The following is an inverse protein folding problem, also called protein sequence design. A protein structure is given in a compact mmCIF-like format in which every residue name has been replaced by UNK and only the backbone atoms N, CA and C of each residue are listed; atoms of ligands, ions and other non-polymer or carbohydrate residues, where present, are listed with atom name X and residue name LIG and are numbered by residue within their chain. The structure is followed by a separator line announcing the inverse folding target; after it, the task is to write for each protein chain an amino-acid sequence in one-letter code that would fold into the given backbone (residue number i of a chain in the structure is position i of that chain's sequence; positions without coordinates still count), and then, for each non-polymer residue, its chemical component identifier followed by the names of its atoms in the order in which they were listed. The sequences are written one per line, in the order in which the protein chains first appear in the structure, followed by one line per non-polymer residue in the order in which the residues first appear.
data_IF_738185626399
#
_entry.id   IF_738185626399
#
_cell.length_a   1.000
_cell.length_b   1.000
_cell.length_c   1.000
_cell.angle_alpha   90.00
_cell.angle_beta   90.00
_cell.angle_gamma   90.00
#
_symmetry.space_group_name_H-M   'P 1'
#
loop_
_entity.id
_entity.type
_entity.pdbx_description
1 polymer ?
#
# COMPACT_ATOMS: atom_id res chain seq x y z
N UNK A 1 39.79 -45.21 65.00
CA UNK A 1 40.73 -43.95 64.65
C UNK A 1 39.41 -43.59 63.60
N UNK A 2 39.36 -42.22 64.02
CA UNK A 2 38.64 -41.17 63.37
C UNK A 2 38.57 -41.11 61.50
N UNK A 3 38.42 -40.69 60.36
CA UNK A 3 38.60 -39.91 59.23
C UNK A 3 37.32 -40.45 58.59
N UNK A 4 35.88 -39.90 58.76
CA UNK A 4 35.93 -37.93 57.91
C UNK A 4 35.68 -37.90 56.78
N UNK A 5 33.89 -37.65 56.34
CA UNK A 5 33.54 -37.12 55.04
C UNK A 5 33.72 -37.19 53.30
N UNK A 6 32.79 -37.15 53.31
CA UNK A 6 32.29 -36.64 52.53
C UNK A 6 30.63 -36.60 51.78
N UNK A 7 29.86 -36.05 52.50
CA UNK A 7 28.67 -36.14 51.77
C UNK A 7 28.41 -34.66 51.20
N UNK A 8 28.26 -35.04 49.75
CA UNK A 8 27.85 -34.20 49.15
C UNK A 8 26.16 -33.90 48.86
N UNK A 9 25.86 -32.75 49.54
CA UNK A 9 24.42 -32.72 49.05
C UNK A 9 24.28 -31.60 47.65
N UNK A 10 23.95 -32.21 46.87
CA UNK A 10 23.73 -31.29 46.06
C UNK A 10 22.84 -30.36 46.33
N UNK A 11 22.74 -29.22 46.63
CA UNK A 11 21.70 -28.26 46.38
C UNK A 11 21.76 -27.61 45.11
N UNK A 12 20.63 -28.40 44.53
CA UNK A 12 19.82 -27.99 43.71
C UNK A 12 19.23 -26.35 43.14
N UNK A 13 19.54 -25.69 43.38
CA UNK A 13 19.74 -24.20 43.62
C UNK A 13 18.36 -23.72 41.81
N UNK A 14 17.25 -24.39 41.97
CA UNK A 14 16.33 -24.16 41.15
C UNK A 14 16.00 -22.68 41.42
N UNK A 15 16.83 -21.99 40.23
CA UNK A 15 17.20 -20.47 40.08
C UNK A 15 15.36 -20.69 39.16
N UNK A 16 14.35 -20.20 39.54
CA UNK A 16 13.24 -19.73 38.54
C UNK A 16 13.91 -18.91 37.58
N UNK A 17 14.20 -19.67 36.12
CA UNK A 17 14.27 -18.90 34.70
C UNK A 17 12.96 -18.55 35.01
N UNK A 18 12.62 -17.04 35.59
CA UNK A 18 11.59 -16.14 34.56
C UNK A 18 11.44 -16.40 33.34
N UNK A 19 11.16 -17.18 32.60
CA UNK A 19 10.74 -17.39 31.37
C UNK A 19 9.53 -15.86 31.31
N UNK A 20 9.82 -14.56 30.71
CA UNK A 20 9.66 -13.78 30.42
C UNK A 20 8.92 -14.14 28.86
N UNK A 21 7.97 -14.52 28.75
CA UNK A 21 7.38 -14.11 27.21
C UNK A 21 6.97 -13.00 26.94
N UNK A 22 7.64 -11.89 26.00
CA UNK A 22 7.66 -10.90 25.32
C UNK A 22 5.80 -11.17 24.36
N UNK A 23 4.93 -11.13 25.53
CA UNK A 23 3.84 -10.99 24.60
C UNK A 23 3.60 -9.36 24.28
N UNK A 24 3.84 -9.19 22.84
CA UNK A 24 3.27 -8.06 21.88
C UNK A 24 2.71 -7.28 22.65
N UNK A 25 2.59 -6.16 23.17
CA UNK A 25 1.56 -6.00 23.98
C UNK A 25 0.67 -4.86 22.81
N UNK A 26 -0.33 -5.66 22.31
CA UNK A 26 -1.21 -5.30 20.96
C UNK A 26 -1.99 -4.29 21.82
N UNK A 27 -1.83 -3.49 22.85
CA UNK A 27 -2.86 -2.17 23.31
C UNK A 27 -2.47 -1.41 22.05
N UNK A 28 -3.81 -0.94 21.77
CA UNK A 28 -3.50 0.52 21.08
C UNK A 28 -2.89 1.57 21.59
N UNK A 29 -2.09 2.73 20.95
CA UNK A 29 -1.31 3.57 21.50
C UNK A 29 -2.56 4.67 21.18
N UNK A 30 -3.33 5.17 21.57
CA UNK A 30 -3.83 6.81 21.21
C UNK A 30 -2.84 7.76 20.83
N UNK A 31 -3.30 8.69 19.72
CA UNK A 31 -2.63 9.55 19.37
C UNK A 31 -2.66 10.50 20.05
N UNK A 32 -1.75 11.27 20.61
CA UNK A 32 -1.62 12.34 21.72
C UNK A 32 -1.49 13.71 21.46
N UNK A 33 -1.15 13.87 19.79
CA UNK A 33 -0.81 15.09 18.77
C UNK A 33 -2.13 16.05 19.15
N UNK A 34 -2.36 17.03 19.55
CA UNK A 34 -3.18 18.18 19.66
C UNK A 34 -3.83 18.64 18.20
N UNK A 35 -2.92 18.64 16.96
CA UNK A 35 -3.68 19.10 16.06
C UNK A 35 -3.96 17.62 15.47
N UNK A 36 -3.26 16.64 15.24
CA UNK A 36 -3.89 15.47 14.75
C UNK A 36 -5.33 15.14 15.34
N UNK A 37 -5.60 15.18 17.16
CA UNK A 37 -6.42 14.97 17.38
C UNK A 37 -7.69 15.97 17.09
N UNK A 38 -7.33 17.19 16.81
CA UNK A 38 -9.05 18.32 16.01
C UNK A 38 -8.88 17.75 14.73
N UNK A 39 -8.16 17.49 14.14
CA UNK A 39 -8.34 16.93 12.78
C UNK A 39 -9.33 16.07 12.51
N UNK A 40 -9.08 14.91 13.15
CA UNK A 40 -9.73 13.60 13.74
C UNK A 40 -10.98 13.44 13.71
N UNK A 41 -11.06 14.98 14.87
CA UNK A 41 -12.45 14.94 15.70
C UNK A 41 -13.54 15.92 14.50
N UNK A 42 -12.44 16.38 13.58
CA UNK A 42 -13.51 17.20 12.42
C UNK A 42 -13.93 16.33 11.39
N UNK A 43 -12.73 15.42 11.15
CA UNK A 43 -13.02 14.23 10.34
C UNK A 43 -14.36 13.15 10.46
N UNK A 44 -14.26 13.28 11.88
CA UNK A 44 -15.35 11.90 12.30
C UNK A 44 -16.47 12.54 11.79
N UNK A 45 -16.62 14.17 12.38
CA UNK A 45 -17.78 15.24 12.03
C UNK A 45 -18.52 15.01 10.89
N UNK A 46 -17.42 14.77 9.01
CA UNK A 46 -17.71 14.64 8.37
C UNK A 46 -18.79 13.95 8.10
N UNK A 47 -18.82 11.98 8.31
CA UNK A 47 -19.67 10.67 8.35
C UNK A 47 -19.74 10.80 6.48
N UNK A 48 -19.44 11.46 5.68
CA UNK A 48 -19.92 11.37 4.44
C UNK A 48 -19.03 11.89 3.18
N UNK A 49 -18.33 10.60 2.58
CA UNK A 49 -17.18 11.08 1.46
C UNK A 49 -17.00 10.01 0.49
N UNK A 50 -16.59 10.96 -0.54
CA UNK A 50 -16.36 10.16 -2.18
C UNK A 50 -15.10 8.50 -1.64
N UNK A 51 -15.12 8.45 -2.36
CA UNK A 51 -13.91 7.50 -2.03
C UNK A 51 -13.70 7.23 -4.06
N UNK A 52 -13.06 7.60 -4.47
CA UNK A 52 -12.83 7.43 -6.67
C UNK A 52 -11.28 6.19 -6.87
N UNK A 53 -11.91 4.94 -7.21
CA UNK A 53 -10.82 4.62 -7.95
C UNK A 53 -11.00 4.86 -9.27
N UNK A 54 -9.57 5.12 -9.95
CA UNK A 54 -9.85 5.66 -11.28
C UNK A 54 -8.57 5.51 -11.56
N UNK A 55 -8.51 4.79 -13.20
CA UNK A 55 -6.81 4.51 -13.74
C UNK A 55 -7.38 4.32 -14.69
N UNK A 56 -6.19 3.64 -15.79
CA UNK A 56 -5.71 3.05 -17.37
C UNK A 56 -6.84 1.79 -17.58
N UNK A 57 -6.95 1.27 -16.31
CA UNK A 57 -7.63 -0.29 -16.30
C UNK A 57 -9.23 0.09 -15.80
N UNK A 58 -10.13 1.11 -16.12
CA UNK A 58 -11.18 1.83 -15.81
C UNK A 58 -11.45 1.53 -17.70
N UNK A 59 -10.29 1.64 -18.89
CA UNK A 59 -11.01 1.22 -19.86
C UNK A 59 -11.77 -0.12 -20.13
N UNK A 60 -11.08 -1.53 -19.35
CA UNK A 60 -11.47 -3.05 -18.90
C UNK A 60 -12.39 -3.21 -18.63
N UNK A 61 -12.68 -2.13 -17.96
CA UNK A 61 -14.25 -2.32 -16.62
C UNK A 61 -13.51 -3.41 -15.80
N UNK A 62 -12.44 -4.26 -15.38
CA UNK A 62 -11.74 -4.64 -14.25
C UNK A 62 -11.46 -3.90 -13.05
N UNK A 63 -11.53 -5.18 -12.21
CA UNK A 63 -10.87 -4.71 -10.93
C UNK A 63 -9.61 -4.13 -10.89
N UNK A 64 -9.50 -2.84 -10.33
CA UNK A 64 -8.07 -2.23 -10.13
C UNK A 64 -7.23 -2.72 -9.73
N UNK A 65 -6.08 -2.91 -10.77
CA UNK A 65 -4.71 -3.91 -10.54
C UNK A 65 -4.89 -5.63 -10.26
N UNK A 66 -5.74 -5.67 -10.23
CA UNK A 66 -6.08 -7.19 -8.87
C UNK A 66 -6.40 -8.28 -9.87
N UNK A 67 -6.48 -7.77 -11.27
CA UNK A 67 -6.19 -8.77 -12.21
C UNK A 67 -4.70 -9.02 -12.78
N UNK A 68 -3.50 -8.14 -12.66
CA UNK A 68 -2.51 -8.56 -12.48
C UNK A 68 -1.83 -9.24 -11.18
N UNK A 69 -2.58 -9.28 -9.96
CA UNK A 69 -1.93 -10.16 -9.14
C UNK A 69 -1.85 -11.53 -9.65
N UNK A 70 -0.96 -12.26 -9.33
CA UNK A 70 -0.70 -13.93 -9.81
C UNK A 70 -1.41 -14.52 -8.68
N UNK A 71 -2.08 -14.30 -7.88
CA UNK A 71 -3.21 -14.80 -6.62
C UNK A 71 -4.23 -15.40 -7.35
N UNK A 72 -4.98 -16.77 -7.08
CA UNK A 72 -6.27 -17.47 -7.75
C UNK A 72 -7.26 -16.97 -6.71
N UNK A 73 -7.61 -15.55 -6.91
CA UNK A 73 -9.02 -14.96 -6.42
C UNK A 73 -10.06 -15.07 -7.20
N UNK A 74 -11.35 -15.44 -7.04
CA UNK A 74 -12.40 -15.50 -8.05
C UNK A 74 -12.51 -14.40 -8.71
N UNK A 75 -12.66 -13.23 -7.57
CA UNK A 75 -13.14 -11.82 -8.08
C UNK A 75 -12.28 -11.38 -8.86
N UNK A 76 -10.77 -11.18 -9.49
CA UNK A 76 -9.82 -10.44 -9.96
C UNK A 76 -9.39 -10.96 -11.38
N UNK A 77 -10.42 -12.24 -11.80
CA UNK A 77 -10.34 -13.14 -13.02
C UNK A 77 -9.44 -12.63 -13.70
N UNK A 78 -8.48 -13.25 -14.62
CA UNK A 78 -7.94 -13.13 -15.95
C UNK A 78 -8.76 -13.36 -17.22
N UNK A 79 -8.84 -13.09 -18.49
CA UNK A 79 -9.60 -13.21 -19.25
C UNK A 79 -9.01 -14.19 -20.83
N UNK A 80 -7.16 -14.02 -20.06
CA UNK A 80 -6.44 -14.61 -21.14
C UNK A 80 -5.84 -15.87 -20.67
N UNK A 81 -5.26 -16.68 -20.70
CA UNK A 81 -4.45 -17.92 -20.80
C UNK A 81 -2.87 -17.35 -20.25
N UNK A 82 -2.50 -16.85 -21.06
CA UNK A 82 -0.56 -16.25 -20.43
C UNK A 82 -1.04 -15.39 -19.53
N UNK A 83 -0.59 -15.14 -18.51
CA UNK A 83 -0.35 -13.86 -17.00
C UNK A 83 0.45 -12.62 -17.57
N UNK A 84 1.91 -13.30 -18.66
CA UNK A 84 2.64 -12.56 -18.96
C UNK A 84 2.28 -11.49 -20.26
N UNK A 85 1.50 -11.87 -21.06
CA UNK A 85 0.41 -11.26 -21.91
C UNK A 85 -0.34 -10.54 -21.29
N UNK A 86 -0.66 -11.01 -20.44
CA UNK A 86 -2.27 -9.99 -19.66
C UNK A 86 -1.96 -8.71 -19.02
N UNK A 87 -0.29 -8.80 -18.20
CA UNK A 87 0.23 -8.03 -17.79
C UNK A 87 0.41 -6.91 -18.57
N UNK A 88 1.71 -7.44 -19.80
CA UNK A 88 1.79 -6.68 -20.61
C UNK A 88 0.66 -5.94 -21.36
N UNK A 89 -0.25 -5.81 -21.90
CA UNK A 89 -1.57 -5.43 -22.62
C UNK A 89 -2.37 -4.94 -21.56
N UNK A 90 -1.85 -4.85 -19.76
CA UNK A 90 -2.29 -4.51 -19.02
C UNK A 90 -1.69 -2.89 -18.79
N UNK A 91 -0.52 -3.34 -18.41
CA UNK A 91 0.20 -2.12 -18.31
C UNK A 91 0.23 -0.82 -19.73
N UNK A 92 0.22 -1.59 -20.79
CA UNK A 92 0.02 -1.21 -22.04
C UNK A 92 -1.14 0.02 -22.24
N UNK A 93 -2.46 -0.38 -21.26
CA UNK A 93 -3.29 0.83 -21.07
C UNK A 93 -3.15 1.92 -21.00
N UNK A 94 -1.75 2.32 -20.50
CA UNK A 94 -1.23 4.02 -20.66
C UNK A 94 -1.78 4.60 -21.99
N UNK A 95 -0.82 3.47 -22.72
CA UNK A 95 -1.00 4.04 -24.52
C UNK A 95 -2.20 4.36 -24.94
N UNK A 96 -3.45 3.76 -24.50
CA UNK A 96 -4.84 4.24 -25.08
C UNK A 96 -6.00 5.25 -23.85
N UNK A 97 -5.67 5.16 -23.11
CA UNK A 97 -5.74 6.29 -21.69
C UNK A 97 -6.22 7.60 -22.49
N UNK A 98 -7.27 8.28 -23.01
CA UNK A 98 -7.86 9.92 -22.91
C UNK A 98 -8.92 9.97 -22.33
N UNK A 99 -8.86 10.39 -21.06
CA UNK A 99 -10.06 10.86 -20.84
C UNK A 99 -10.86 12.28 -21.07
N UNK A 100 -10.89 12.26 -22.65
CA UNK A 100 -11.41 13.33 -22.95
C UNK A 100 -12.65 14.47 -22.79
N UNK A 101 -13.61 13.87 -21.78
CA UNK A 101 -14.48 14.42 -20.75
C UNK A 101 -14.01 14.77 -19.82
N UNK A 102 -12.51 14.16 -19.15
CA UNK A 102 -12.15 15.07 -17.55
C UNK A 102 -12.24 16.67 -17.86
N UNK A 103 -13.29 16.51 -16.43
CA UNK A 103 -14.22 17.55 -15.65
C UNK A 103 -14.19 17.00 -14.65
N UNK A 104 -13.58 18.03 -13.45
CA UNK A 104 -13.66 17.30 -12.41
C UNK A 104 -14.67 18.38 -11.20
N UNK A 105 -14.78 19.81 -11.63
CA UNK A 105 -15.41 20.66 -11.54
C UNK A 105 -17.43 19.88 -11.53
N UNK A 106 -17.47 19.28 -12.60
CA UNK A 106 -18.77 18.62 -12.20
C UNK A 106 -18.97 17.64 -11.43
N UNK A 107 -18.15 16.84 -11.25
CA UNK A 107 -17.81 15.58 -10.01
C UNK A 107 -18.00 16.45 -8.91
N UNK A 108 -17.27 17.42 -8.47
CA UNK A 108 -16.82 18.12 -7.43
C UNK A 108 -18.13 18.58 -6.94
N UNK A 109 -19.24 19.21 -7.82
CA UNK A 109 -20.71 19.69 -7.86
C UNK A 109 -21.34 18.96 -7.49
N UNK A 110 -21.42 17.72 -8.07
CA UNK A 110 -22.49 16.71 -7.78
C UNK A 110 -22.16 15.80 -6.71
N UNK A 111 -20.54 15.89 -5.87
CA UNK A 111 -20.40 15.39 -4.68
C UNK A 111 -21.08 16.14 -3.48
N UNK A 112 -20.90 17.33 -3.74
CA UNK A 112 -21.46 18.25 -2.71
C UNK A 112 -23.01 18.53 -2.68
N UNK A 113 -23.46 17.97 -3.27
CA UNK A 113 -24.68 18.28 -3.97
C UNK A 113 -26.03 16.99 -3.72
N UNK A 114 -25.15 16.02 -3.73
CA UNK A 114 -24.68 14.80 -2.99
C UNK A 114 -24.82 14.50 -1.06
N UNK A 115 -24.21 15.73 -0.59
CA UNK A 115 -23.86 16.39 0.21
C UNK A 115 -22.81 15.19 1.10
N UNK A 116 -21.72 14.87 0.29
CA UNK A 116 -20.58 14.33 0.81
C UNK A 116 -19.56 15.88 1.20
N UNK A 117 -18.52 15.41 2.58
CA UNK A 117 -17.81 16.49 2.39
C UNK A 117 -16.29 16.17 2.44
N UNK A 118 -15.74 15.07 1.55
CA UNK A 118 -14.67 15.16 1.87
C UNK A 118 -14.37 13.96 0.64
N UNK A 119 -13.38 14.06 -0.32
CA UNK A 119 -12.93 12.62 -1.40
C UNK A 119 -11.54 12.43 -0.66
N UNK A 120 -11.76 11.00 -1.49
CA UNK A 120 -10.07 10.64 -1.92
C UNK A 120 -9.87 9.36 -2.76
N UNK A 121 -9.28 10.41 -3.37
CA UNK A 121 -8.80 9.98 -5.05
C UNK A 121 -7.71 9.09 -5.14
N UNK A 122 -7.60 8.02 -5.97
CA UNK A 122 -6.48 7.27 -5.96
C UNK A 122 -5.46 7.62 -6.55
N UNK A 123 -3.91 8.14 -6.06
CA UNK A 123 -3.06 9.15 -6.66
C UNK A 123 -2.63 7.73 -7.26
N UNK A 124 -2.04 6.82 -7.13
CA UNK A 124 -1.76 5.58 -7.38
C UNK A 124 -2.35 4.38 -6.71
N UNK A 125 -2.54 3.38 -7.18
CA UNK A 125 -2.99 1.71 -7.03
C UNK A 125 -1.95 0.69 -6.90
N UNK A 126 -1.92 -0.33 -7.07
CA UNK A 126 -1.10 -1.23 -6.64
C UNK A 126 -0.39 -1.83 -8.24
N UNK A 127 -0.90 -1.25 -9.42
CA UNK A 127 -0.11 -1.67 -10.47
C UNK A 127 0.96 -0.72 -10.42
N UNK A 128 0.85 0.61 -9.93
CA UNK A 128 1.86 1.37 -9.89
C UNK A 128 1.55 2.53 -10.78
N UNK A 129 -0.01 3.12 -11.69
CA UNK A 129 0.18 3.57 -12.94
C UNK A 129 -0.55 5.26 -11.63
N UNK A 130 0.53 6.37 -11.85
CA UNK A 130 0.56 7.38 -10.89
C UNK A 130 -0.37 8.45 -12.08
N UNK A 131 -1.86 8.65 -11.32
CA UNK A 131 -2.51 9.77 -11.92
C UNK A 131 -2.05 11.24 -11.37
N UNK A 132 -0.87 11.39 -11.05
CA UNK A 132 -0.12 12.33 -10.85
C UNK A 132 0.56 12.89 -11.36
N UNK A 133 1.61 14.22 -11.39
CA UNK A 133 2.73 13.88 -12.32
C UNK A 133 4.15 14.40 -11.34
N UNK A 134 4.08 12.97 -11.09
CA UNK A 134 5.32 11.93 -10.08
C UNK A 134 7.02 11.94 -10.87
N UNK A 135 8.16 12.56 -10.52
CA UNK A 135 9.47 12.86 -11.39
C UNK A 135 10.17 11.25 -11.10
N UNK A 136 9.26 10.38 -10.56
CA UNK A 136 10.02 8.90 -10.07
C UNK A 136 9.91 7.83 -10.85
N UNK A 137 8.64 7.96 -12.18
CA UNK A 137 8.48 7.12 -12.64
C UNK A 137 7.86 7.50 -13.87
N UNK A 138 8.14 6.81 -15.42
CA UNK A 138 7.05 7.30 -16.61
C UNK A 138 6.15 6.54 -16.62
N UNK A 139 5.69 6.06 -15.79
CA UNK A 139 4.45 5.05 -15.47
C UNK A 139 3.25 5.88 -14.93
N UNK A 140 2.85 7.15 -15.73
CA UNK A 140 2.07 8.01 -15.02
C UNK A 140 1.32 8.77 -16.08
N UNK A 141 -0.05 9.17 -16.27
CA UNK A 141 -0.56 10.20 -17.00
C UNK A 141 0.17 11.50 -17.66
N UNK A 142 1.11 12.20 -17.22
CA UNK A 142 1.94 13.07 -17.83
C UNK A 142 2.56 12.48 -18.69
N UNK A 143 2.91 11.23 -18.67
CA UNK A 143 3.79 10.70 -19.48
C UNK A 143 3.87 10.78 -20.95
N UNK A 144 4.55 11.04 -22.05
CA UNK A 144 4.72 11.49 -23.94
C UNK A 144 3.92 10.09 -24.17
N UNK A 145 4.10 8.89 -23.49
CA UNK A 145 3.25 7.39 -23.54
C UNK A 145 1.46 7.51 -23.50
N UNK A 146 1.38 8.43 -22.42
CA UNK A 146 -0.27 9.01 -22.42
C UNK A 146 -0.67 9.69 -23.13
N UNK A 147 -1.70 9.49 -24.21
CA UNK A 147 -2.18 10.49 -24.53
C UNK A 147 -3.03 11.76 -24.28
N UNK A 148 -3.19 11.51 -22.54
CA UNK A 148 -4.02 12.44 -22.20
C UNK A 148 -2.69 13.46 -21.59
N UNK A 149 -1.24 13.25 -22.17
CA UNK A 149 -0.62 14.03 -21.34
C UNK A 149 -0.53 15.91 -22.25
N UNK A 150 -0.59 15.77 -23.30
CA UNK A 150 -0.86 17.03 -23.91
C UNK A 150 -1.83 17.65 -23.55
N UNK A 151 -2.78 17.53 -22.30
CA UNK A 151 -4.13 18.20 -22.09
C UNK A 151 -3.35 19.32 -21.12
N UNK A 152 -3.92 20.39 -20.78
CA UNK A 152 -3.12 21.18 -19.90
C UNK A 152 -3.89 20.78 -18.50
N UNK A 153 -5.00 19.91 -18.47
CA UNK A 153 -5.10 19.14 -17.30
C UNK A 153 -4.43 17.75 -16.89
N UNK A 154 -3.45 17.38 -17.44
CA UNK A 154 -2.74 15.87 -17.74
C UNK A 154 -2.88 15.76 -16.21
N UNK A 155 -2.76 16.37 -14.93
CA UNK A 155 -2.24 16.34 -13.92
C UNK A 155 -3.35 16.09 -13.39
N UNK A 156 -4.04 15.16 -13.23
CA UNK A 156 -5.73 15.20 -12.54
C UNK A 156 -5.55 14.80 -11.28
N UNK A 157 -4.78 14.22 -10.99
CA UNK A 157 -4.77 14.24 -8.55
C UNK A 157 -4.35 15.77 -8.16
N UNK A 158 -4.13 16.60 -9.30
CA UNK A 158 -4.21 18.35 -8.55
C UNK A 158 -5.26 19.14 -9.29
N UNK A 159 -6.09 18.38 -10.24
CA UNK A 159 -7.08 19.15 -11.14
C UNK A 159 -8.40 18.47 -10.25
N UNK A 160 -8.08 17.37 -9.85
CA UNK A 160 -9.57 16.60 -8.64
C UNK A 160 -9.39 17.33 -7.32
N UNK A 161 -8.05 17.65 -6.57
CA UNK A 161 -8.22 17.99 -5.28
C UNK A 161 -8.15 19.72 -5.30
N UNK A 162 -7.82 20.14 -6.35
CA UNK A 162 -8.45 21.64 -6.52
C UNK A 162 -10.35 22.09 -6.94
N UNK A 163 -10.70 21.21 -7.82
CA UNK A 163 -11.68 21.52 -8.36
C UNK A 163 -13.03 21.24 -6.38
N UNK A 164 -11.97 20.03 -5.79
CA UNK A 164 -13.46 19.53 -4.24
C UNK A 164 -13.03 20.37 -3.56
N UNK A 165 -11.28 21.37 -3.36
CA UNK A 165 -11.08 22.46 -2.38
C UNK A 165 -12.04 23.30 -2.88
N UNK A 166 -12.47 23.54 -3.65
CA UNK A 166 -13.31 25.10 -4.37
C UNK A 166 -14.94 24.53 -3.65
N UNK A 167 -15.17 23.05 -3.82
CA UNK A 167 -16.30 22.98 -3.37
C UNK A 167 -16.38 22.76 -1.85
N UNK A 168 -15.38 23.08 -1.05
CA UNK A 168 -15.22 23.02 0.28
C UNK A 168 -15.09 21.86 1.17
N UNK A 169 -14.54 20.13 0.55
CA UNK A 169 -13.96 19.44 0.70
C UNK A 169 -12.96 19.23 1.48
N UNK A 170 -12.60 18.52 2.33
CA UNK A 170 -11.42 17.72 2.45
C UNK A 170 -11.20 17.08 1.24
N UNK A 171 -10.19 17.22 1.19
CA UNK A 171 -9.13 16.05 0.08
C UNK A 171 -8.36 14.63 0.61
N UNK A 172 -8.27 14.02 -0.23
CA UNK A 172 -7.43 12.82 0.70
C UNK A 172 -6.82 11.89 -0.50
N UNK A 173 -5.02 12.15 -0.46
CA UNK A 173 -4.61 11.03 -1.28
C UNK A 173 -4.69 9.58 -1.13
N UNK A 174 -5.24 9.22 -2.08
CA UNK A 174 -5.05 7.32 -1.62
C UNK A 174 -3.96 6.64 -2.53
N UNK A 175 -2.77 6.28 -1.58
CA UNK A 175 -1.48 5.96 -1.91
C UNK A 175 -1.64 4.02 -2.12
N UNK A 176 -1.16 3.68 -2.14
CA UNK A 176 -0.96 2.34 -2.89
C UNK A 176 0.29 2.20 -2.27
N UNK A 177 0.82 1.40 -1.13
CA UNK A 177 2.16 0.84 -0.54
C UNK A 177 2.74 0.43 -1.34
N UNK A 178 2.13 -1.56 -2.32
CA UNK A 178 3.00 -1.92 -2.97
C UNK A 178 2.72 -1.33 -4.32
N UNK A 179 3.82 -1.81 -5.55
CA UNK A 179 4.06 -1.15 -6.40
C UNK A 179 4.70 -2.28 -7.45
N UNK A 180 3.27 -2.86 -8.51
CA UNK A 180 3.79 -4.30 -9.00
C UNK A 180 4.21 -3.87 -10.45
N UNK A 181 4.17 -2.77 -10.55
CA UNK A 181 5.58 -2.17 -11.48
C UNK A 181 6.63 -1.63 -11.31
N UNK A 182 7.04 -1.15 -10.69
CA UNK A 182 8.44 -0.99 -9.81
C UNK A 182 8.92 -1.93 -9.45
N UNK A 183 10.26 -1.68 -10.38
CA UNK A 183 11.42 -3.18 -10.34
C UNK A 183 12.13 -3.26 -9.55
N UNK A 184 11.95 -2.60 -8.09
CA UNK A 184 12.16 -2.59 -6.75
C UNK A 184 11.29 -3.20 -6.17
N UNK A 185 10.37 -3.80 -6.34
CA UNK A 185 9.17 -4.49 -6.07
C UNK A 185 8.98 -5.69 -6.53
N UNK A 186 7.88 -5.55 -7.37
CA UNK A 186 8.87 -6.87 -8.48
C UNK A 186 9.75 -6.86 -9.31
N UNK A 187 10.65 -7.33 -9.04
CA UNK A 187 12.37 -7.47 -9.48
C UNK A 187 11.64 -8.09 -11.01
N UNK A 188 12.54 -7.33 -11.93
CA UNK A 188 12.35 -8.65 -13.66
C UNK A 188 13.16 -9.90 -13.11
N UNK A 189 13.70 -9.63 -12.46
CA UNK A 189 14.90 -11.05 -12.47
C UNK A 189 14.06 -12.29 -11.56
N UNK A 190 13.17 -11.98 -10.79
CA UNK A 190 11.79 -13.11 -10.31
C UNK A 190 10.83 -12.77 -10.82
N UNK A 191 10.04 -14.68 -11.19
CA UNK A 191 8.39 -14.04 -11.20
C UNK A 191 7.76 -13.69 -10.08
N UNK A 192 6.92 -12.94 -10.08
CA UNK A 192 5.68 -12.43 -9.28
C UNK A 192 5.02 -13.91 -8.71
N UNK A 193 5.06 -13.83 -7.20
CA UNK A 193 4.23 -15.02 -7.00
C UNK A 193 3.01 -14.64 -6.56
N UNK A 194 2.68 -13.50 -5.59
CA UNK A 194 1.49 -13.25 -5.10
C UNK A 194 1.86 -11.87 -5.02
N UNK A 195 0.97 -11.06 -4.14
CA UNK A 195 0.46 -9.67 -3.87
C UNK A 195 1.80 -9.00 -3.33
N UNK A 196 3.10 -9.52 -2.79
CA UNK A 196 4.20 -9.23 -1.81
C UNK A 196 4.99 -8.66 -3.32
N UNK A 197 5.95 -8.22 -2.34
CA UNK A 197 7.69 -8.61 -3.16
C UNK A 197 7.74 -9.87 -3.22
N UNK A 198 8.40 -9.66 -4.70
CA UNK A 198 9.13 -11.79 -5.22
C UNK A 198 10.15 -11.45 -4.84
N UNK A 199 11.21 -10.90 -3.80
CA UNK A 199 12.44 -10.95 -3.59
C UNK A 199 12.74 -11.15 -2.17
N UNK A 200 13.79 -11.55 -1.52
CA UNK A 200 13.67 -11.34 -0.05
C UNK A 200 14.11 -9.84 0.28
N UNK A 201 13.69 -8.99 1.07
CA UNK A 201 14.18 -7.62 1.29
C UNK A 201 15.64 -7.43 2.27
N UNK A 202 15.67 -8.76 3.05
CA UNK A 202 16.60 -8.55 3.85
C UNK A 202 17.79 -9.28 3.14
N UNK A 203 17.94 -10.14 2.41
CA UNK A 203 18.85 -10.55 1.70
C UNK A 203 19.45 -9.39 0.54
N UNK A 204 18.02 -8.66 0.13
CA UNK A 204 18.51 -7.55 -0.80
C UNK A 204 18.37 -6.08 -0.18
N UNK A 205 19.09 -5.50 0.86
CA UNK A 205 18.97 -4.45 1.91
C UNK A 205 18.69 -3.16 1.01
N UNK A 206 19.89 -3.07 0.06
CA UNK A 206 20.14 -2.06 -1.17
C UNK A 206 19.43 -1.72 -2.13
N UNK A 207 18.43 -3.05 -2.41
CA UNK A 207 17.30 -2.89 -2.93
C UNK A 207 16.29 -2.48 -2.68
N UNK A 208 15.52 -2.78 -1.66
CA UNK A 208 14.12 -2.84 -0.63
C UNK A 208 14.67 -1.07 -0.39
N UNK A 209 16.00 -0.30 -0.08
CA UNK A 209 16.30 0.84 0.27
C UNK A 209 15.61 1.58 -1.03
N UNK A 210 15.91 1.20 -2.45
CA UNK A 210 15.44 2.53 -3.55
C UNK A 210 13.85 1.78 -3.38
N UNK A 211 13.18 1.28 -3.14
CA UNK A 211 11.50 1.07 -2.78
C UNK A 211 11.28 1.86 -2.05
N UNK A 212 12.02 1.91 -1.03
CA UNK A 212 11.63 3.04 0.08
C UNK A 212 11.86 4.47 -0.08
N UNK A 213 12.83 4.54 -0.76
CA UNK A 213 13.28 6.21 -1.29
C UNK A 213 12.55 6.82 -2.01
N UNK A 214 12.11 5.35 -3.48
CA UNK A 214 11.06 5.49 -3.85
C UNK A 214 9.29 6.02 -3.60
N UNK A 215 9.07 5.27 -2.94
CA UNK A 215 7.50 4.96 -2.34
C UNK A 215 7.73 6.84 -1.54
N UNK A 216 8.58 7.31 -0.58
CA UNK A 216 8.92 7.99 0.24
C UNK A 216 8.47 9.33 -0.62
N UNK A 217 9.34 9.77 -1.54
CA UNK A 217 9.55 10.65 -2.65
C UNK A 217 8.47 11.27 -3.59
N UNK A 218 7.72 9.69 -3.23
CA UNK A 218 6.65 10.16 -4.04
C UNK A 218 5.33 10.48 -3.33
N UNK A 219 5.58 10.27 -1.89
CA UNK A 219 4.30 10.91 -0.82
C UNK A 219 4.62 12.14 -0.63
N UNK A 220 5.81 12.49 -0.49
CA UNK A 220 6.55 13.53 -0.32
C UNK A 220 6.34 14.45 -1.47
N UNK A 221 6.20 14.36 -2.44
CA UNK A 221 5.63 15.12 -3.67
C UNK A 221 4.10 15.49 -3.57
N UNK A 222 2.97 14.21 -3.18
CA UNK A 222 1.35 14.34 -2.62
C UNK A 222 1.61 15.75 -1.77
N UNK A 223 2.43 15.85 -0.76
CA UNK A 223 2.36 16.40 0.56
C UNK A 223 2.59 17.73 0.29
N UNK A 224 3.48 17.87 -0.43
CA UNK A 224 4.27 19.25 -0.58
C UNK A 224 3.99 20.26 -2.05
N UNK A 225 3.30 19.54 -3.45
CA UNK A 225 2.89 20.23 -4.26
C UNK A 225 1.82 20.40 -4.69
N UNK A 226 0.91 19.70 -4.07
CA UNK A 226 -0.46 19.32 -4.21
C UNK A 226 -1.42 20.34 -3.52
N UNK A 227 -0.73 20.81 -2.35
CA UNK A 227 -1.07 22.27 -1.51
C UNK A 227 -1.83 21.11 -0.05
N UNK A 228 -2.66 21.68 1.00
CA UNK A 228 -2.94 21.00 1.70
C UNK A 228 -3.63 19.55 1.53
N UNK A 229 -3.23 18.72 2.03
CA UNK A 229 -3.68 17.47 1.86
C UNK A 229 -4.28 16.96 3.42
N UNK A 230 -5.40 16.35 3.28
CA UNK A 230 -6.69 15.79 4.58
C UNK A 230 -6.34 14.95 5.10
N UNK A 231 -6.18 14.08 4.31
CA UNK A 231 -6.08 12.41 4.30
C UNK A 231 -4.98 11.76 3.28
N UNK A 232 -3.83 11.39 4.06
CA UNK A 232 -2.99 10.62 3.16
C UNK A 232 -3.49 8.59 3.15
N UNK A 233 -4.38 8.28 2.49
CA UNK A 233 -4.84 6.81 2.70
C UNK A 233 -4.03 5.84 2.35
N UNK A 234 -3.34 5.22 3.05
CA UNK A 234 -2.61 4.06 2.56
C UNK A 234 -3.05 3.35 2.57
N UNK A 235 -3.25 2.04 1.21
CA UNK A 235 -3.27 0.90 1.00
C UNK A 235 -2.35 0.06 1.37
N UNK A 236 -2.59 -1.52 0.98
CA UNK A 236 -1.67 -2.51 0.73
C UNK A 236 -1.33 -2.97 2.28
N UNK A 237 -1.86 -2.94 3.23
CA UNK A 237 -1.75 -3.46 4.52
C UNK A 237 -0.90 -4.36 4.72
N UNK A 238 -0.41 -5.64 3.92
CA UNK A 238 0.45 -6.17 3.55
C UNK A 238 1.69 -5.63 3.87
N UNK A 239 2.38 -4.61 3.12
CA UNK A 239 3.24 -4.16 3.26
C UNK A 239 3.57 -3.07 4.54
N UNK A 240 4.11 -3.69 5.72
CA UNK A 240 4.20 -3.59 7.12
C UNK A 240 5.56 -4.43 7.41
N UNK A 241 6.00 -3.30 8.38
CA UNK A 241 6.98 -3.99 9.49
C UNK A 241 6.44 -5.48 9.80
N UNK A 242 7.02 -6.30 9.64
CA UNK A 242 6.42 -7.91 10.21
C UNK A 242 8.02 -8.33 11.35
N UNK A 243 7.44 -8.46 12.57
CA UNK A 243 8.68 -9.27 13.38
C UNK A 243 8.84 -10.90 13.36
N UNK A 244 9.65 -11.08 13.24
CA UNK A 244 10.20 -12.23 12.94
C UNK A 244 9.07 -13.68 13.45
N UNK A 245 8.96 -13.43 14.61
CA UNK A 245 8.14 -14.22 15.55
C UNK A 245 6.52 -14.44 15.18
N UNK A 246 6.62 -13.38 14.57
CA UNK A 246 5.01 -13.03 14.06
C UNK A 246 4.85 -14.06 12.71
N UNK A 247 5.57 -13.44 11.78
CA UNK A 247 5.82 -14.37 10.51
C UNK A 247 5.78 -15.73 10.73
N UNK A 248 6.64 -16.31 11.64
CA UNK A 248 6.26 -17.94 12.40
C UNK A 248 5.23 -18.41 12.30
N UNK A 249 4.94 -17.56 13.39
CA UNK A 249 3.03 -17.87 13.62
C UNK A 249 2.21 -17.69 13.15
N UNK A 250 2.13 -16.46 12.23
CA UNK A 250 1.40 -16.36 11.20
C UNK A 250 1.36 -17.81 9.87
N UNK A 251 2.82 -18.37 9.60
CA UNK A 251 2.95 -19.06 9.05
C UNK A 251 2.28 -20.59 9.14
N UNK A 252 2.42 -21.03 10.71
CA UNK A 252 1.78 -21.91 11.56
C UNK A 252 0.61 -21.90 11.07
N UNK A 253 -0.36 -20.93 11.65
CA UNK A 253 -1.72 -20.79 10.93
C UNK A 253 -1.77 -20.99 9.65
N UNK A 254 -1.73 -20.47 8.84
CA UNK A 254 -1.85 -20.22 7.40
C UNK A 254 -1.68 -21.87 7.03
N UNK A 255 -0.35 -22.91 7.72
CA UNK A 255 -0.52 -24.51 7.08
C UNK A 255 -1.57 -24.97 7.62
N UNK A 256 -2.48 -24.68 8.97
CA UNK A 256 -3.50 -25.34 9.63
C UNK A 256 -4.46 -25.19 9.02
N UNK A 257 -4.89 -24.16 8.06
CA UNK A 257 -5.97 -23.87 7.37
C UNK A 257 -6.01 -24.38 5.95
N UNK A 258 -4.74 -24.94 5.66
CA UNK A 258 -5.12 -25.41 4.00
C UNK A 258 -5.14 -26.75 3.93
N UNK A 259 -5.87 -27.61 3.42
CA UNK A 259 -6.44 -28.90 3.19
C UNK A 259 -5.29 -29.53 1.97
N UNK A 260 -4.31 -28.67 0.99
CA UNK A 260 -3.76 -28.69 -0.04
C UNK A 260 -2.23 -28.84 0.13
N UNK A 261 -2.48 -28.10 1.03
CA UNK A 261 -0.48 -27.50 1.48
C UNK A 261 -0.06 -26.33 0.75
N UNK A 262 -1.18 -26.09 -0.55
CA UNK A 262 -0.89 -24.41 -0.99
C UNK A 262 -1.37 -23.66 -0.20
N UNK A 263 0.21 -22.99 -0.38
CA UNK A 263 -0.17 -20.98 0.03
C UNK A 263 -0.30 -20.29 -0.92
N UNK A 264 -1.36 -19.40 -0.76
CA UNK A 264 -1.95 -18.47 -1.54
C UNK A 264 -1.41 -17.26 -2.08
N UNK A 265 -0.45 -17.14 -0.36
CA UNK A 265 0.56 -15.91 -0.60
C UNK A 265 1.60 -16.39 0.76
N UNK A 266 2.25 -15.82 0.25
CA UNK A 266 3.49 -15.39 1.31
C UNK A 266 2.88 -13.93 2.13
N UNK A 267 3.84 -14.34 3.44
CA UNK A 267 4.35 -13.27 4.96
C UNK A 267 5.80 -12.91 4.65
N UNK A 268 5.81 -11.89 4.46
CA UNK A 268 7.13 -11.19 3.82
C UNK A 268 7.18 -9.76 5.08
N UNK A 269 8.28 -9.53 5.67
CA UNK A 269 8.94 -8.17 6.33
C UNK A 269 9.06 -7.67 5.35
N UNK A 270 8.06 -6.29 5.24
CA UNK A 270 7.83 -5.44 3.72
C UNK A 270 8.17 -3.69 4.50
N UNK A 271 8.77 -3.60 5.53
CA UNK A 271 9.04 -2.19 6.04
C UNK A 271 9.38 -1.47 5.29
N UNK A 272 8.83 -0.69 4.88
CA UNK A 272 8.93 0.59 4.19
C UNK A 272 9.37 1.68 5.01
N UNK A 273 9.06 1.66 6.31
CA UNK A 273 9.67 2.70 7.16
C UNK A 273 8.75 4.12 7.28
N UNK A 274 7.62 4.39 6.97
CA UNK A 274 6.90 5.22 7.12
C UNK A 274 6.64 5.86 8.38
N UNK A 275 7.47 5.79 9.33
CA UNK A 275 7.85 6.27 10.55
C UNK A 275 8.94 7.38 10.33
N UNK A 276 9.78 7.00 9.45
CA UNK A 276 10.66 7.96 8.63
C UNK A 276 10.52 9.09 8.22
N UNK A 277 9.11 9.43 7.49
CA UNK A 277 8.17 10.27 6.85
C UNK A 277 7.91 11.29 7.42
#
# INVERSE_FOLDING_TARGET
MKKELFIILLWSVLFPVSIFSQEEDHRYVPETDPLVLEKLSRWQDLKFGLLMHWGPYSQWGVVESWSICPEDEGWCRRNTENYNEYVQKYEGLKKTFNPEKFNPDVWAKAAREAGMKYVVFTTKHHDGFCMFDTKYTDYKITSPECPFHSNPKANVAKEIFDAFRKEGFMVGAYFSKPDWHSEYYWWPNFPPRDRNVNYDPEAYPERWQKFVNYTHNQILELMSDYGPIDILWLDGGWVAKKPSDMIKHAYENKINDTQSGYLKSQIINQDIRMDEL
#
